data_IF_758286975098
#
_entry.id   IF_758286975098
#
_cell.length_a   1.000
_cell.length_b   1.000
_cell.length_c   1.000
_cell.angle_alpha   90.00
_cell.angle_beta   90.00
_cell.angle_gamma   90.00
#
_symmetry.space_group_name_H-M   'P 1'
#
loop_
_entity.id
_entity.type
_entity.pdbx_description
1 polymer ?
#
# COMPACT_ATOMS: atom_id res chain seq x y z
N UNK A 1 -12.41 35.40 -3.52
CA UNK A 1 -11.97 34.43 -4.29
C UNK A 1 -10.81 33.57 -3.68
N UNK A 2 -10.75 32.31 -4.63
CA UNK A 2 -9.52 31.50 -4.21
C UNK A 2 -8.15 32.09 -4.48
N UNK A 3 -7.25 32.19 -3.50
CA UNK A 3 -5.96 32.83 -4.12
C UNK A 3 -5.02 32.05 -5.05
N UNK A 4 -4.03 32.69 -5.24
CA UNK A 4 -3.27 31.73 -5.78
C UNK A 4 -2.44 30.96 -5.93
N UNK A 5 -2.07 31.19 -4.25
CA UNK A 5 -1.65 29.77 -3.21
C UNK A 5 -2.36 29.12 -2.98
N UNK A 6 -3.37 29.02 -2.91
CA UNK A 6 -5.07 27.62 -2.20
C UNK A 6 -4.92 26.99 -3.65
N UNK A 7 -4.73 27.78 -4.73
CA UNK A 7 -5.04 26.43 -6.05
C UNK A 7 -3.78 25.75 -6.24
N UNK A 8 -2.26 26.30 -5.44
CA UNK A 8 -1.55 25.69 -5.40
C UNK A 8 -1.27 24.17 -4.54
N UNK A 9 -2.07 24.67 -3.31
CA UNK A 9 -1.84 23.79 -2.50
C UNK A 9 -3.20 22.47 -2.55
N UNK A 10 -4.17 23.02 -3.56
CA UNK A 10 -4.93 22.18 -3.97
C UNK A 10 -4.88 21.31 -5.46
N UNK A 11 -4.01 21.45 -5.72
CA UNK A 11 -3.15 21.07 -7.02
C UNK A 11 -2.10 20.12 -6.40
N UNK A 12 -1.40 20.25 -5.39
CA UNK A 12 -0.44 19.44 -4.53
C UNK A 12 -1.52 18.23 -3.92
N UNK A 13 -2.82 18.35 -3.14
CA UNK A 13 -3.28 17.57 -2.72
C UNK A 13 -3.69 16.30 -3.53
N UNK A 14 -4.93 17.19 -4.40
CA UNK A 14 -4.91 16.55 -6.24
C UNK A 14 -4.37 15.59 -6.38
N UNK A 15 -2.84 15.87 -6.69
CA UNK A 15 -1.60 14.97 -7.14
C UNK A 15 -1.21 13.51 -5.97
N UNK A 16 -1.46 14.48 -5.05
CA UNK A 16 -1.10 13.42 -3.79
C UNK A 16 -1.94 12.20 -3.63
N UNK A 17 -3.08 12.97 -4.00
CA UNK A 17 -4.66 11.97 -3.60
C UNK A 17 -4.43 10.78 -4.64
N UNK A 18 -4.28 11.21 -6.22
CA UNK A 18 -4.36 10.71 -7.36
C UNK A 18 -2.64 9.33 -7.38
N UNK A 19 -1.78 9.48 -6.33
CA UNK A 19 -0.54 8.75 -6.39
C UNK A 19 -0.95 7.80 -5.76
N UNK A 20 -2.06 7.68 -4.56
CA UNK A 20 -2.04 7.04 -3.73
C UNK A 20 -2.74 5.26 -4.76
N UNK A 21 -1.93 4.73 -4.90
CA UNK A 21 -2.62 3.25 -5.65
C UNK A 21 -2.62 2.35 -4.46
N UNK A 22 -3.37 1.26 -4.81
CA UNK A 22 -4.27 0.37 -4.42
C UNK A 22 -2.55 -0.72 -4.14
N UNK A 23 -2.03 -0.80 -3.69
CA UNK A 23 -0.93 -2.36 -3.63
C UNK A 23 -1.26 -3.54 -2.80
N UNK A 24 -0.66 -4.51 -3.42
CA UNK A 24 -0.84 -5.93 -3.29
C UNK A 24 0.05 -6.78 -3.12
N UNK A 25 0.44 -7.43 -1.79
CA UNK A 25 1.66 -8.36 -1.41
C UNK A 25 1.29 -9.98 -2.39
N UNK A 26 2.45 -10.06 -3.07
CA UNK A 26 2.07 -11.90 -3.58
C UNK A 26 2.18 -13.44 -2.24
N UNK A 27 2.85 -12.50 -1.32
CA UNK A 27 3.38 -13.49 -0.17
C UNK A 27 2.12 -13.46 1.10
N UNK A 28 1.84 -12.60 1.35
CA UNK A 28 0.35 -12.35 2.30
C UNK A 28 -0.82 -11.96 1.85
N UNK A 29 -1.30 -11.79 0.48
CA UNK A 29 -2.14 -11.61 0.06
C UNK A 29 -3.06 -10.35 0.69
N UNK A 30 -2.65 -9.50 1.40
CA UNK A 30 -2.61 -8.33 1.52
C UNK A 30 -2.92 -7.23 0.53
N UNK A 31 -4.00 -6.48 0.47
CA UNK A 31 -4.64 -5.77 -0.42
C UNK A 31 -5.12 -4.01 0.09
N UNK A 32 -3.92 -3.25 -0.06
CA UNK A 32 -3.79 -1.71 1.25
C UNK A 32 -3.54 -0.74 0.29
N UNK A 33 -3.50 -0.20 0.67
CA UNK A 33 -2.96 1.13 0.61
C UNK A 33 -1.90 1.62 1.40
N UNK A 34 -0.44 2.17 0.90
CA UNK A 34 0.93 2.10 1.71
C UNK A 34 1.71 0.70 2.09
N UNK A 35 1.05 -0.11 1.32
CA UNK A 35 1.81 -1.61 2.17
C UNK A 35 3.42 -1.71 1.78
N UNK A 36 4.08 -0.54 1.06
CA UNK A 36 5.32 -0.09 0.37
C UNK A 36 5.51 -1.55 -0.09
N UNK A 37 4.96 -2.11 -1.47
CA UNK A 37 5.52 -3.02 -2.20
C UNK A 37 6.33 -3.12 -3.08
N UNK A 38 7.21 -3.33 -2.99
CA UNK A 38 8.91 -3.82 -3.77
C UNK A 38 8.75 -5.05 -4.12
N UNK A 39 8.98 -5.29 -5.34
CA UNK A 39 8.50 -6.41 -6.74
C UNK A 39 7.22 -7.00 -5.79
N UNK A 40 6.73 -7.13 -5.68
CA UNK A 40 5.03 -7.27 -5.65
C UNK A 40 5.27 -7.95 -3.98
N UNK A 41 6.09 -7.68 -2.87
CA UNK A 41 6.14 -7.93 -1.78
C UNK A 41 5.90 -6.59 -0.47
N UNK A 42 5.17 -6.92 0.49
CA UNK A 42 5.15 -5.71 1.19
C UNK A 42 6.37 -5.59 2.25
N UNK A 43 6.29 -4.68 2.56
CA UNK A 43 7.24 -3.96 3.76
C UNK A 43 7.65 -5.38 5.18
N UNK A 44 6.74 -5.72 5.42
CA UNK A 44 5.85 -6.61 6.64
C UNK A 44 6.60 -7.52 6.22
N UNK A 45 6.32 -7.93 5.03
CA UNK A 45 6.99 -9.79 4.34
C UNK A 45 8.52 -9.64 3.71
N UNK A 46 8.60 -8.22 3.53
CA UNK A 46 10.02 -8.15 3.43
C UNK A 46 11.23 -8.49 4.59
N UNK A 47 10.66 -7.65 5.42
CA UNK A 47 11.63 -7.52 7.12
C UNK A 47 10.95 -8.76 7.85
N UNK A 48 10.19 -9.02 8.00
CA UNK A 48 9.87 -10.36 8.86
C UNK A 48 9.96 -11.38 7.90
N UNK A 49 11.58 -12.39 7.50
CA UNK A 49 11.85 -13.61 6.72
C UNK A 49 11.22 -14.69 7.86
N UNK A 50 11.60 -14.85 9.16
CA UNK A 50 11.62 -15.34 10.23
C UNK A 50 9.99 -15.57 10.47
N UNK A 51 9.12 -14.72 10.60
CA UNK A 51 7.42 -14.95 11.12
C UNK A 51 6.98 -14.64 9.26
N UNK A 52 6.63 -16.27 8.95
CA UNK A 52 6.21 -16.46 7.76
C UNK A 52 4.91 -16.21 7.98
N UNK A 53 4.25 -15.23 7.28
CA UNK A 53 2.79 -14.21 7.74
C UNK A 53 2.13 -15.04 8.05
N UNK A 54 1.32 -15.46 8.87
CA UNK A 54 -0.23 -15.91 9.04
C UNK A 54 -1.17 -15.96 8.22
N UNK A 55 -1.04 -15.23 7.42
CA UNK A 55 -2.41 -14.87 6.21
C UNK A 55 -1.62 -15.72 4.81
N UNK A 56 -0.99 -16.59 4.74
CA UNK A 56 -0.68 -17.30 3.58
C UNK A 56 -1.71 -18.70 2.93
N UNK A 57 -1.63 -18.97 1.84
CA UNK A 57 -2.81 -19.98 1.45
C UNK A 57 -2.04 -21.37 2.15
N UNK A 58 -0.78 -22.00 1.84
CA UNK A 58 -0.67 -23.00 2.73
C UNK A 58 -1.37 -23.09 4.18
N UNK A 59 -1.69 -21.93 4.91
CA UNK A 59 -2.37 -22.30 6.46
C UNK A 59 -3.66 -21.81 6.26
N UNK A 60 -3.98 -22.16 5.14
CA UNK A 60 -5.72 -21.69 5.06
C UNK A 60 -6.05 -20.17 5.87
N UNK A 61 -5.08 -19.52 6.41
CA UNK A 61 -5.37 -18.19 6.89
C UNK A 61 -5.44 -16.30 6.20
N UNK A 62 -6.06 -16.95 4.61
CA UNK A 62 -5.80 -15.80 3.54
C UNK A 62 -6.96 -15.40 3.70
N UNK A 63 -7.41 -13.92 4.23
CA UNK A 63 -8.76 -13.25 4.39
C UNK A 63 -9.79 -12.93 3.02
N UNK A 64 -9.05 -13.56 2.00
CA UNK A 64 -9.81 -13.22 0.93
C UNK A 64 -9.54 -11.50 0.21
#
# INVERSE_FOLDING_TARGET
>A
AVSAEDRVLMQNVRTKIMEISLESCNECHERWFDLDALNGVCSKCRVNSNNKNKYRDCNNMNPG
#
